data_IF_746457666114
#
_entry.id   IF_746457666114
#
_cell.length_a   1.000
_cell.length_b   1.000
_cell.length_c   1.000
_cell.angle_alpha   90.00
_cell.angle_beta   90.00
_cell.angle_gamma   90.00
#
_symmetry.space_group_name_H-M   'P 1'
#
loop_
_entity.id
_entity.type
_entity.pdbx_description
1 polymer ?
#
# COMPACT_ATOMS: atom_id res chain seq x y z
N UNK A 1 7.88 20.06 2.15
CA UNK A 1 6.11 20.78 3.32
C UNK A 1 5.28 20.59 2.63
N UNK A 2 4.16 19.63 2.83
CA UNK A 2 2.62 18.85 2.84
C UNK A 2 2.26 20.07 2.38
N UNK A 3 1.39 20.42 1.01
CA UNK A 3 0.59 21.36 0.96
C UNK A 3 -0.35 21.38 1.42
N UNK A 4 -1.52 22.49 2.15
CA UNK A 4 -2.59 22.20 2.88
C UNK A 4 -3.62 22.31 1.52
N UNK A 5 -4.66 21.36 2.69
CA UNK A 5 -5.83 21.47 1.78
C UNK A 5 -6.81 22.50 1.63
N UNK A 6 -7.22 23.02 0.93
CA UNK A 6 -7.96 24.20 0.53
C UNK A 6 -9.63 24.05 1.00
N UNK A 7 -9.81 24.27 2.06
CA UNK A 7 -11.18 24.55 3.01
C UNK A 7 -11.99 25.45 2.03
N UNK A 8 -12.04 26.09 1.24
CA UNK A 8 -12.79 26.69 0.19
C UNK A 8 -12.99 25.74 -0.82
N UNK A 9 -12.27 25.00 -1.07
CA UNK A 9 -12.61 23.59 -2.19
C UNK A 9 -13.74 22.97 -1.39
N UNK A 10 -13.32 21.96 -0.23
CA UNK A 10 -13.76 21.07 0.59
C UNK A 10 -15.51 21.67 1.08
N UNK A 11 -15.67 23.12 1.51
CA UNK A 11 -16.70 23.72 1.30
C UNK A 11 -17.61 24.14 -0.14
N UNK A 12 -17.00 24.27 -1.26
CA UNK A 12 -17.68 23.91 -2.62
C UNK A 12 -18.06 22.66 -3.21
N UNK A 13 -17.96 21.69 -2.67
CA UNK A 13 -17.41 19.66 -2.82
C UNK A 13 -19.09 19.77 -1.84
N UNK A 14 -19.32 19.93 -0.65
CA UNK A 14 -20.14 19.92 -0.20
C UNK A 14 -21.10 20.60 -0.13
N UNK A 15 -21.14 21.50 -0.63
CA UNK A 15 -22.46 22.47 -1.72
C UNK A 15 -23.30 22.02 -2.83
N UNK A 16 -21.94 21.48 -3.34
CA UNK A 16 -22.43 20.59 -4.54
C UNK A 16 -23.35 19.02 -4.30
N UNK A 17 -22.48 18.45 -3.39
CA UNK A 17 -23.05 17.48 -3.44
C UNK A 17 -24.48 17.44 -2.27
N UNK A 18 -24.40 18.20 -1.70
CA UNK A 18 -25.99 18.24 -1.13
C UNK A 18 -27.11 19.39 -1.30
N UNK A 19 -26.42 20.50 -1.92
CA UNK A 19 -27.36 21.23 -2.35
C UNK A 19 -27.65 22.48 -1.09
N UNK A 20 -26.92 22.77 -0.12
CA UNK A 20 -27.05 23.38 0.85
C UNK A 20 -26.26 24.79 0.68
N UNK A 21 -26.04 25.96 1.08
CA UNK A 21 -26.10 27.11 1.07
C UNK A 21 -24.29 27.38 1.51
N UNK A 22 -23.82 27.68 1.31
CA UNK A 22 -21.97 27.70 1.78
C UNK A 22 -22.53 28.37 3.35
N UNK A 23 -23.00 28.99 3.78
CA UNK A 23 -23.10 29.91 5.15
C UNK A 23 -23.84 28.67 5.61
N UNK A 24 -24.16 27.70 5.48
CA UNK A 24 -25.03 26.63 6.40
C UNK A 24 -23.72 25.58 7.15
N UNK A 25 -22.55 25.65 5.85
CA UNK A 25 -21.88 24.53 6.19
C UNK A 25 -20.51 24.79 7.12
N UNK A 26 -20.75 24.76 8.56
CA UNK A 26 -19.26 24.55 9.17
C UNK A 26 -18.72 23.19 9.38
N UNK A 27 -17.39 23.65 8.33
CA UNK A 27 -16.49 22.55 8.24
C UNK A 27 -15.61 22.58 9.06
N UNK A 28 -15.36 21.62 9.84
CA UNK A 28 -13.94 21.31 10.45
C UNK A 28 -12.90 20.52 9.52
N UNK A 29 -12.10 20.77 9.66
CA UNK A 29 -10.57 20.14 9.00
C UNK A 29 -9.59 19.25 9.75
N UNK A 30 -9.64 18.43 10.17
CA UNK A 30 -8.50 17.49 11.01
C UNK A 30 -7.40 16.93 10.11
N UNK A 31 -6.48 17.54 10.37
CA UNK A 31 -5.11 16.87 9.84
C UNK A 31 -5.17 15.27 10.00
N UNK A 32 -5.08 14.48 8.94
CA UNK A 32 -4.46 12.51 9.79
C UNK A 32 -3.02 12.33 9.41
N UNK A 33 -2.29 12.52 10.78
CA UNK A 33 -1.12 12.00 10.42
C UNK A 33 -0.86 10.44 10.28
N UNK A 34 0.67 10.41 9.57
CA UNK A 34 0.77 9.50 8.54
C UNK A 34 1.39 9.12 7.22
N UNK A 35 0.36 10.28 6.58
CA UNK A 35 1.18 10.79 5.24
C UNK A 35 2.12 10.26 4.62
N UNK A 36 2.77 9.69 3.88
CA UNK A 36 4.49 9.36 3.65
C UNK A 36 4.31 11.30 2.19
N UNK A 37 3.60 10.98 1.50
CA UNK A 37 3.15 11.22 0.17
C UNK A 37 2.10 12.27 -0.32
N UNK A 38 1.04 12.42 0.78
CA UNK A 38 0.23 13.32 0.57
C UNK A 38 -0.29 13.79 1.71
N UNK A 39 -1.05 15.32 1.33
CA UNK A 39 -1.96 15.34 2.55
C UNK A 39 -3.33 14.73 2.76
N UNK A 40 -3.44 14.40 4.08
CA UNK A 40 -4.92 13.67 4.37
C UNK A 40 -5.49 14.78 5.41
N UNK A 41 -6.87 14.51 5.07
CA UNK A 41 -7.38 14.96 6.44
C UNK A 41 -8.86 14.93 6.59
N UNK A 42 -9.32 14.13 7.97
CA UNK A 42 -10.77 14.11 8.50
C UNK A 42 -11.25 15.61 8.10
N UNK A 43 -12.82 15.39 7.60
CA UNK A 43 -13.72 16.50 7.21
C UNK A 43 -14.54 16.06 7.90
N UNK A 44 -15.01 17.45 9.10
CA UNK A 44 -16.29 16.80 9.51
C UNK A 44 -17.17 18.34 9.37
N UNK A 45 -18.30 17.86 8.60
CA UNK A 45 -19.36 19.18 8.54
C UNK A 45 -20.66 18.63 8.97
N UNK A 46 -21.17 20.14 9.00
CA UNK A 46 -23.25 20.00 9.90
C UNK A 46 -23.57 20.44 8.29
N UNK A 47 -24.39 20.57 7.55
CA UNK A 47 -25.23 20.64 6.29
C UNK A 47 -26.32 20.58 6.51
N UNK A 48 -27.58 21.73 5.79
CA UNK A 48 -28.63 21.68 6.56
C UNK A 48 -29.14 21.77 4.57
N UNK A 49 -31.13 21.10 4.90
CA UNK A 49 -31.69 21.41 3.62
C UNK A 49 -32.91 22.58 4.35
N UNK A 50 -32.47 23.70 5.23
CA UNK A 50 -33.16 24.66 5.40
C UNK A 50 -34.50 23.84 7.15
N UNK A 51 -34.67 22.66 7.02
CA UNK A 51 -35.47 22.11 8.35
C UNK A 51 -35.26 21.13 9.46
N UNK A 52 -33.44 20.50 9.15
CA UNK A 52 -32.80 19.62 9.81
C UNK A 52 -30.98 20.02 9.33
N UNK A 53 -30.38 20.26 10.32
CA UNK A 53 -28.94 19.98 10.12
C UNK A 53 -28.16 18.50 10.52
N UNK A 54 -27.62 17.86 9.51
CA UNK A 54 -26.95 16.51 9.17
C UNK A 54 -25.84 16.79 9.28
N UNK A 55 -24.57 15.70 10.42
CA UNK A 55 -23.56 15.66 10.75
C UNK A 55 -23.47 14.74 9.30
N UNK A 56 -22.03 15.15 8.04
CA UNK A 56 -21.62 14.55 7.61
C UNK A 56 -19.96 14.27 7.75
N UNK A 57 -19.84 13.34 7.84
CA UNK A 57 -17.72 13.01 7.52
C UNK A 57 -17.08 12.13 6.64
N UNK A 58 -15.98 12.40 6.22
CA UNK A 58 -15.25 11.55 5.16
C UNK A 58 -13.84 12.37 5.03
N UNK A 59 -13.25 11.72 4.67
CA UNK A 59 -11.81 12.01 4.18
C UNK A 59 -11.10 12.48 2.96
N UNK A 60 -10.68 13.62 2.96
CA UNK A 60 -10.02 14.28 1.90
C UNK A 60 -8.99 14.03 1.72
N UNK A 61 -8.29 13.69 0.53
CA UNK A 61 -6.69 13.45 0.40
C UNK A 61 -6.26 14.45 -0.77
N UNK A 62 -5.17 15.13 -0.89
CA UNK A 62 -4.75 15.66 -1.45
C UNK A 62 -3.54 14.96 -2.09
N UNK A 63 -3.59 14.49 -3.59
CA UNK A 63 -2.86 13.78 -4.48
C UNK A 63 -1.68 14.67 -5.76
N UNK A 64 -1.02 14.62 -5.44
CA UNK A 64 -0.06 15.25 -6.60
C UNK A 64 0.67 14.52 -7.37
N UNK A 65 1.60 15.29 -8.29
CA UNK A 65 2.82 14.51 -9.55
C UNK A 65 2.03 13.21 -9.57
N UNK A 66 3.37 11.61 -9.06
CA UNK A 66 3.31 10.36 -9.54
C UNK A 66 1.47 10.04 -8.80
N UNK A 67 1.17 10.24 -7.69
CA UNK A 67 0.32 10.04 -6.77
C UNK A 67 -0.89 10.61 -7.78
N UNK A 68 -0.61 11.48 -8.01
CA UNK A 68 -2.21 11.92 -8.99
C UNK A 68 -3.14 11.04 -9.85
N UNK A 69 -2.26 10.05 -10.26
CA UNK A 69 -2.91 8.64 -11.03
C UNK A 69 -4.38 7.77 -10.10
N UNK A 70 -3.51 8.19 -8.44
CA UNK A 70 -5.22 7.49 -7.22
C UNK A 70 -6.03 8.27 -7.78
N UNK A 71 -6.31 9.47 -8.21
CA UNK A 71 -7.86 9.92 -8.27
C UNK A 71 -8.59 9.22 -10.03
N UNK A 72 -7.70 8.44 -10.88
CA UNK A 72 -7.86 7.71 -12.04
C UNK A 72 -8.47 6.56 -11.61
N UNK A 73 -7.62 6.13 -10.87
CA UNK A 73 -7.54 4.19 -10.47
C UNK A 73 -8.88 4.65 -9.45
N UNK A 74 -9.12 5.58 -8.54
CA UNK A 74 -10.41 5.19 -7.66
C UNK A 74 -11.59 5.47 -8.23
N UNK A 75 -11.24 6.53 -9.52
CA UNK A 75 -12.63 6.65 -10.94
C UNK A 75 -13.01 5.03 -11.35
N UNK A 76 -12.23 4.11 -11.91
CA UNK A 76 -12.15 2.68 -12.47
C UNK A 76 -12.81 1.72 -10.98
N UNK A 77 -12.46 1.81 -10.19
CA UNK A 77 -12.49 0.84 -8.64
C UNK A 77 -13.76 1.23 -8.53
N UNK A 78 -14.16 2.62 -8.39
CA UNK A 78 -15.90 2.74 -8.39
C UNK A 78 -17.03 2.42 -9.49
N UNK A 79 -16.80 1.74 -10.33
CA UNK A 79 -17.15 1.29 -11.68
C UNK A 79 -17.42 -0.17 -11.60
N UNK A 80 -16.59 -0.71 -10.65
CA UNK A 80 -16.28 -2.36 -10.95
C UNK A 80 -16.23 -3.00 -9.35
N UNK A 81 -16.43 -4.55 -9.37
CA UNK A 81 -16.78 -5.21 -8.31
C UNK A 81 -15.21 -4.84 -7.49
N UNK A 82 -13.97 -4.18 -7.76
CA UNK A 82 -13.33 -3.81 -6.91
C UNK A 82 -13.38 -2.74 -6.17
N UNK A 83 -14.80 -2.02 -6.22
CA UNK A 83 -15.10 -1.05 -5.09
C UNK A 83 -15.40 -1.68 -3.17
N UNK A 84 -15.50 -2.80 -3.44
CA UNK A 84 -15.50 -3.38 -2.02
C UNK A 84 -14.64 -3.67 -1.68
N UNK A 85 -13.03 -3.54 -2.26
CA UNK A 85 -12.42 -3.55 -1.26
C UNK A 85 -11.86 -1.97 -1.00
N UNK A 86 -12.27 -0.81 -1.57
CA UNK A 86 -11.98 0.47 -1.24
C UNK A 86 -12.51 0.90 -0.27
N UNK A 87 -12.58 2.39 0.00
CA UNK A 87 -13.49 3.34 0.43
C UNK A 87 -14.32 3.83 -0.50
N UNK A 88 -15.28 4.09 -0.82
CA UNK A 88 -16.09 4.74 -1.49
C UNK A 88 -15.67 6.21 -1.79
N UNK A 89 -15.16 6.44 -3.23
CA UNK A 89 -15.32 7.80 -4.20
C UNK A 89 -16.37 8.57 -3.80
N UNK A 90 -16.68 9.14 -2.72
CA UNK A 90 -17.57 10.33 -3.23
C UNK A 90 -17.55 11.45 -4.10
N UNK A 91 -15.98 11.56 -4.30
CA UNK A 91 -15.96 12.69 -5.73
C UNK A 91 -14.44 12.75 -5.77
N UNK A 92 -14.09 13.48 -6.88
CA UNK A 92 -12.95 13.89 -7.01
C UNK A 92 -12.89 15.16 -7.92
N UNK A 93 -11.96 16.21 -7.81
CA UNK A 93 -11.75 17.63 -8.34
C UNK A 93 -10.21 17.88 -8.64
N UNK A 94 -10.38 18.07 -9.74
CA UNK A 94 -9.11 18.51 -10.37
C UNK A 94 -8.90 19.89 -9.77
N UNK A 95 -7.12 20.17 -9.57
CA UNK A 95 -7.10 21.58 -8.73
C UNK A 95 -5.51 21.85 -9.83
N UNK A 96 -5.20 20.90 -10.57
CA UNK A 96 -4.69 21.54 -12.22
C UNK A 96 -3.59 20.03 -12.77
N UNK A 97 -2.71 20.68 -13.13
CA UNK A 97 -2.16 19.37 -14.09
C UNK A 97 -1.52 18.85 -13.04
N UNK A 98 -1.66 17.26 -13.16
CA UNK A 98 -1.29 16.37 -12.15
C UNK A 98 -1.42 17.01 -10.36
N UNK A 99 -2.89 17.32 -10.20
CA UNK A 99 -2.80 17.63 -8.48
C UNK A 99 -4.90 17.69 -8.66
N UNK A 100 -5.16 16.93 -7.46
CA UNK A 100 -6.62 16.10 -6.96
C UNK A 100 -6.94 16.11 -5.60
N UNK A 101 -8.01 16.56 -5.61
CA UNK A 101 -8.28 16.57 -4.11
C UNK A 101 -9.71 15.06 -4.33
N UNK A 102 -9.44 14.16 -3.40
CA UNK A 102 -10.09 13.19 -3.57
C UNK A 102 -10.50 13.06 -2.50
N UNK A 103 -12.27 13.01 -2.52
CA UNK A 103 -13.59 12.80 -1.26
C UNK A 103 -13.81 11.27 -0.87
N UNK A 104 -13.29 11.06 -0.07
CA UNK A 104 -13.48 9.66 0.65
C UNK A 104 -14.71 9.25 1.57
N UNK A 105 -14.92 8.00 1.41
CA UNK A 105 -15.72 7.64 3.01
C UNK A 105 -14.68 7.45 4.23
N UNK A 106 -15.54 8.00 5.05
CA UNK A 106 -14.39 8.06 6.52
C UNK A 106 -14.89 6.60 6.62
N UNK A 107 -13.95 5.54 6.77
CA UNK A 107 -13.84 4.56 7.48
C UNK A 107 -13.55 4.24 9.00
N UNK A 108 -14.69 3.74 9.48
CA UNK A 108 -14.31 3.72 11.10
C UNK A 108 -13.49 2.28 11.26
N UNK A 109 -12.47 2.83 11.93
CA UNK A 109 -11.88 1.07 12.43
C UNK A 109 -12.46 0.19 13.64
N UNK A 110 -12.60 -0.99 13.48
CA UNK A 110 -13.73 -1.61 14.21
C UNK A 110 -12.64 -2.29 15.57
N UNK A 111 -11.65 -1.91 15.00
CA UNK A 111 -9.96 -2.83 15.76
C UNK A 111 -9.05 -1.45 15.58
N UNK A 112 -8.19 -1.05 16.69
CA UNK A 112 -7.07 -0.28 16.36
C UNK A 112 -5.83 -1.05 16.33
N UNK A 113 -4.51 -0.75 14.99
CA UNK A 113 -3.64 -1.47 15.15
C UNK A 113 -2.66 -0.97 16.15
N UNK A 114 -2.00 -2.12 16.20
CA UNK A 114 -1.50 -3.16 15.80
C UNK A 114 -2.76 -4.48 16.45
N UNK A 115 -3.02 -5.15 15.33
CA UNK A 115 -3.72 -5.85 15.92
C UNK A 115 -3.24 -7.36 16.52
N UNK A 116 -3.73 -7.81 17.85
CA UNK A 116 -3.06 -8.64 18.85
C UNK A 116 -3.51 -10.19 18.07
N UNK A 117 -3.94 -10.53 17.19
CA UNK A 117 -4.40 -11.40 16.72
C UNK A 117 -4.61 -11.86 15.17
N UNK A 118 -3.69 -13.23 14.79
CA UNK A 118 -3.28 -13.56 13.63
C UNK A 118 -4.77 -13.75 12.54
N UNK A 119 -5.85 -13.61 12.88
CA UNK A 119 -7.11 -13.90 12.45
C UNK A 119 -7.84 -12.62 11.42
N UNK A 120 -7.30 -11.57 12.02
CA UNK A 120 -7.24 -10.49 11.59
C UNK A 120 -6.25 -10.32 10.06
N UNK A 121 -5.24 -10.21 10.24
CA UNK A 121 -4.28 -11.42 9.30
C UNK A 121 -4.22 -11.82 8.30
N UNK A 122 -4.76 -13.06 8.74
CA UNK A 122 -5.15 -14.39 7.34
C UNK A 122 -6.36 -13.50 7.09
N UNK A 123 -7.65 -12.57 7.31
CA UNK A 123 -9.00 -11.92 6.54
C UNK A 123 -8.48 -11.22 5.67
N UNK A 124 -7.13 -10.37 6.24
CA UNK A 124 -6.70 -9.72 4.78
C UNK A 124 -6.44 -10.49 3.39
N UNK A 125 -5.68 -11.77 3.79
CA UNK A 125 -4.67 -12.48 2.65
C UNK A 125 -5.91 -13.03 2.51
N UNK A 126 -7.14 -13.50 2.75
CA UNK A 126 -8.63 -14.19 1.76
C UNK A 126 -9.24 -12.98 1.62
N UNK A 127 -9.33 -11.58 1.65
CA UNK A 127 -8.91 -10.48 0.93
C UNK A 127 -8.81 -10.35 -0.33
N UNK A 128 -7.27 -10.22 -0.21
CA UNK A 128 -6.53 -10.27 -1.41
C UNK A 128 -6.67 -11.45 -2.17
N UNK A 129 -7.54 -12.78 -1.77
CA UNK A 129 -7.04 -13.78 -2.91
C UNK A 129 -8.64 -13.59 -3.57
N UNK A 130 -9.26 -13.09 -3.09
CA UNK A 130 -10.91 -12.36 -3.55
C UNK A 130 -10.79 -11.10 -4.52
N UNK A 131 -9.68 -10.09 -3.88
CA UNK A 131 -9.87 -8.82 -4.96
C UNK A 131 -9.07 -9.31 -6.01
N UNK A 132 -7.57 -10.47 -6.26
CA UNK A 132 -7.16 -10.86 -6.91
C UNK A 132 -7.74 -11.92 -8.33
N UNK A 133 -8.68 -12.14 -7.56
CA UNK A 133 -9.70 -13.34 -8.46
C UNK A 133 -10.50 -12.20 -9.31
N UNK A 134 -11.23 -11.38 -8.36
CA UNK A 134 -12.89 -10.64 -8.53
C UNK A 134 -12.19 -9.35 -9.82
N UNK A 135 -10.90 -9.20 -9.69
CA UNK A 135 -10.61 -7.79 -10.39
C UNK A 135 -9.81 -8.52 -11.73
N UNK A 136 -11.07 -8.62 -13.38
CA UNK A 136 -10.63 -8.57 -14.09
C UNK A 136 -9.02 -8.10 -14.45
N UNK A 137 -7.74 -9.03 -15.28
CA UNK A 137 -6.49 -8.42 -15.98
C UNK A 137 -7.35 -7.51 -16.74
N UNK A 138 -8.06 -7.49 -17.22
CA UNK A 138 -8.36 -6.65 -18.63
C UNK A 138 -9.10 -5.03 -17.43
N UNK A 139 -9.16 -4.91 -16.70
CA UNK A 139 -9.51 -3.61 -15.99
C UNK A 139 -8.73 -2.95 -16.65
N UNK A 140 -9.18 -1.58 -17.12
CA UNK A 140 -8.47 -0.31 -18.03
C UNK A 140 -7.49 0.50 -17.26
N UNK A 141 -7.08 -0.13 -15.77
CA UNK A 141 -6.46 0.71 -15.23
C UNK A 141 -5.34 1.90 -15.78
N UNK A 142 -5.04 3.34 -15.16
CA UNK A 142 -4.44 4.04 -15.84
C UNK A 142 -2.93 3.64 -16.46
N UNK A 143 -2.86 3.70 -17.74
CA UNK A 143 -1.39 3.68 -18.39
C UNK A 143 -0.52 3.74 -17.04
N UNK A 144 0.39 3.35 -16.99
CA UNK A 144 2.16 3.19 -16.07
C UNK A 144 2.84 2.24 -16.48
N UNK A 145 4.19 3.23 -16.40
CA UNK A 145 5.30 2.19 -17.05
C UNK A 145 6.09 2.28 -15.47
N UNK A 146 5.17 1.03 -14.82
CA UNK A 146 5.58 1.03 -13.27
C UNK A 146 7.26 0.12 -13.78
N UNK A 147 7.49 -0.27 -14.94
CA UNK A 147 8.86 -1.16 -14.73
C UNK A 147 9.85 0.06 -15.02
N UNK A 148 10.01 0.68 -15.48
CA UNK A 148 10.77 2.18 -15.59
C UNK A 148 10.79 3.02 -14.76
N UNK A 149 9.90 3.05 -13.45
CA UNK A 149 9.73 3.36 -12.27
C UNK A 149 10.49 2.80 -11.20
N UNK A 150 10.13 1.36 -10.94
CA UNK A 150 10.68 0.32 -10.55
C UNK A 150 12.23 0.35 -10.76
N UNK A 151 13.08 0.09 -11.99
CA UNK A 151 14.30 0.21 -12.34
C UNK A 151 14.97 1.74 -11.66
N UNK A 152 14.18 2.57 -12.05
CA UNK A 152 14.51 3.91 -11.15
C UNK A 152 14.83 4.05 -9.38
N UNK A 153 14.01 3.09 -9.11
CA UNK A 153 13.80 3.22 -7.26
C UNK A 153 14.99 1.94 -7.12
N UNK A 154 15.12 1.33 -7.55
CA UNK A 154 16.43 -0.02 -7.77
C UNK A 154 17.67 0.80 -7.28
N UNK A 155 17.87 1.46 -8.85
CA UNK A 155 19.04 2.09 -8.95
C UNK A 155 19.24 3.16 -7.69
N UNK A 156 18.23 4.20 -7.18
CA UNK A 156 18.29 4.85 -6.22
C UNK A 156 18.52 3.97 -5.09
N UNK A 157 18.05 2.63 -4.36
CA UNK A 157 18.09 1.98 -3.46
C UNK A 157 19.44 1.63 -3.28
N UNK A 158 19.98 1.14 -4.87
CA UNK A 158 21.81 0.49 -4.70
C UNK A 158 22.43 1.67 -4.21
N UNK A 159 22.63 3.02 -4.97
CA UNK A 159 23.46 3.97 -4.68
C UNK A 159 22.94 4.78 -3.28
N UNK A 160 21.71 4.50 -2.34
CA UNK A 160 21.69 4.67 -1.35
C UNK A 160 22.52 3.34 -0.43
N UNK A 161 22.26 2.43 -0.83
CA UNK A 161 22.96 1.39 0.34
C UNK A 161 24.53 1.81 -0.12
N UNK A 162 24.84 1.77 -1.56
CA UNK A 162 26.73 2.28 -0.72
C UNK A 162 27.20 3.25 -0.42
N UNK A 163 26.08 3.87 -0.07
CA UNK A 163 26.71 5.56 0.46
C UNK A 163 25.99 5.46 2.13
N UNK A 164 25.63 4.52 2.50
CA UNK A 164 25.40 4.53 3.64
C UNK A 164 26.41 3.68 4.75
N UNK A 165 26.61 4.11 5.85
CA UNK A 165 28.01 3.94 6.48
C UNK A 165 27.30 2.36 6.97
N UNK A 166 28.59 1.20 7.02
CA UNK A 166 28.16 0.02 7.30
C UNK A 166 27.69 -0.32 8.46
N UNK A 167 28.70 0.68 9.80
CA UNK A 167 27.98 0.48 11.11
C UNK A 167 26.83 0.90 11.52
N UNK A 168 25.91 1.65 10.72
CA UNK A 168 24.46 1.57 11.03
C UNK A 168 23.37 0.43 10.54
N UNK A 169 23.97 -0.29 9.66
CA UNK A 169 23.50 -1.58 8.76
C UNK A 169 24.07 -2.66 8.86
N UNK A 170 24.62 -3.33 9.88
CA UNK A 170 25.38 -4.16 9.81
C UNK A 170 25.58 -5.35 8.70
N UNK A 171 24.39 -5.43 8.75
CA UNK A 171 24.15 -6.65 7.55
C UNK A 171 24.27 -6.32 6.10
N UNK A 172 24.44 -4.81 5.82
CA UNK A 172 24.84 -4.19 5.05
C UNK A 172 25.92 -4.39 3.69
N UNK A 173 26.90 -4.46 4.16
CA UNK A 173 28.45 -4.86 3.57
C UNK A 173 28.22 -6.55 3.12
N UNK A 174 27.42 -6.89 3.82
CA UNK A 174 27.37 -8.37 3.89
C UNK A 174 26.49 -9.09 2.55
N UNK A 175 25.41 -7.81 2.21
CA UNK A 175 24.30 -7.89 1.01
C UNK A 175 24.41 -7.22 0.03
N UNK A 176 25.53 -6.50 -0.10
CA UNK A 176 25.54 -5.19 -1.09
C UNK A 176 26.14 -6.45 -2.23
N UNK A 177 26.81 -7.31 -2.53
CA UNK A 177 26.83 -8.07 -3.62
C UNK A 177 25.55 -8.43 -4.33
N UNK A 178 24.53 -9.27 -3.16
CA UNK A 178 23.48 -9.92 -3.94
C UNK A 178 22.64 -8.41 -4.00
N UNK A 179 22.61 -7.46 -3.60
CA UNK A 179 22.23 -6.48 -3.98
C UNK A 179 22.15 -6.36 -5.46
N UNK A 180 23.35 -5.35 -5.95
CA UNK A 180 23.59 -5.39 -7.07
C UNK A 180 23.46 -6.03 -8.38
N UNK A 181 23.78 -7.85 -8.22
CA UNK A 181 23.20 -8.79 -8.80
C UNK A 181 21.63 -8.86 -8.99
N UNK A 182 20.96 -8.35 -8.03
CA UNK A 182 19.39 -8.39 -7.95
C UNK A 182 19.04 -7.19 -8.85
N UNK A 183 19.75 -6.41 -8.58
CA UNK A 183 18.74 -4.93 -8.96
C UNK A 183 19.07 -5.02 -10.78
N UNK A 184 20.26 -5.51 -10.66
CA UNK A 184 20.74 -6.25 -12.37
C UNK A 184 19.53 -7.10 -13.50
N UNK A 185 19.46 -8.07 -11.80
CA UNK A 185 18.68 -9.24 -12.66
C UNK A 185 16.62 -8.80 -12.31
N UNK A 186 16.42 -7.53 -12.15
CA UNK A 186 15.12 -6.78 -11.78
C UNK A 186 14.21 -7.06 -12.70
N UNK A 187 14.56 -6.95 -14.46
CA UNK A 187 13.82 -6.95 -15.43
C UNK A 187 13.54 -8.25 -15.96
N UNK A 188 14.63 -9.50 -15.57
CA UNK A 188 14.11 -10.97 -15.96
C UNK A 188 13.48 -11.11 -14.58
N UNK A 189 13.86 -11.20 -13.42
CA UNK A 189 12.90 -11.29 -12.39
C UNK A 189 11.28 -11.05 -12.59
N UNK A 190 11.30 -10.09 -13.09
CA UNK A 190 9.69 -9.51 -13.04
C UNK A 190 9.11 -9.99 -14.35
N UNK A 191 9.51 -10.46 -15.27
CA UNK A 191 9.17 -11.36 -16.36
C UNK A 191 9.06 -13.00 -15.99
N UNK A 192 9.81 -13.42 -14.92
CA UNK A 192 9.47 -14.54 -14.74
C UNK A 192 8.11 -14.39 -13.01
N UNK A 193 8.00 -13.15 -12.78
CA UNK A 193 6.94 -13.07 -11.81
C UNK A 193 5.09 -12.95 -12.38
N UNK A 194 5.94 -12.69 -13.61
CA UNK A 194 4.57 -11.76 -14.01
C UNK A 194 3.73 -13.07 -14.77
N UNK A 195 4.43 -14.37 -15.14
CA UNK A 195 4.19 -15.57 -16.05
C UNK A 195 4.26 -16.34 -15.00
N UNK A 196 4.26 -16.11 -13.81
CA UNK A 196 4.12 -17.09 -12.78
C UNK A 196 3.25 -17.82 -12.81
N UNK A 197 2.88 -19.30 -12.75
CA UNK A 197 1.58 -20.48 -13.26
C UNK A 197 1.11 -20.97 -11.75
N UNK A 198 0.34 -21.11 -11.02
CA UNK A 198 -0.87 -20.81 -11.57
C UNK A 198 -1.34 -19.42 -11.21
N UNK A 199 -0.89 -18.37 -10.44
CA UNK A 199 -1.19 -16.80 -10.26
C UNK A 199 -1.32 -16.22 -11.49
N UNK A 200 -0.13 -16.57 -12.27
CA UNK A 200 -0.28 -15.22 -13.40
C UNK A 200 -0.64 -13.76 -12.87
N UNK A 201 -0.89 -13.05 -13.83
CA UNK A 201 -1.16 -11.47 -13.62
C UNK A 201 -2.51 -11.54 -13.39
N UNK A 202 -2.78 -10.20 -11.91
CA UNK A 202 -3.80 -9.96 -11.73
C UNK A 202 -3.87 -8.70 -11.56
N UNK A 203 -4.88 -7.63 -11.20
CA UNK A 203 -5.12 -6.50 -10.49
C UNK A 203 -4.37 -6.52 -9.08
N UNK A 204 -3.53 -5.86 -8.80
CA UNK A 204 -2.86 -5.76 -7.40
C UNK A 204 -2.86 -4.37 -6.93
N UNK A 205 -3.51 -4.23 -5.82
CA UNK A 205 -2.87 -2.96 -4.75
C UNK A 205 -1.41 -2.61 -4.93
N UNK A 206 -0.65 -3.05 -4.53
CA UNK A 206 0.49 -2.37 -4.74
C UNK A 206 1.50 -2.05 -4.10
N UNK A 207 1.03 -1.75 -2.58
CA UNK A 207 1.33 -1.27 -1.45
C UNK A 207 0.66 -1.46 -0.13
N UNK A 208 0.46 -3.31 -0.47
CA UNK A 208 -0.22 -3.69 1.05
C UNK A 208 0.50 -3.78 2.20
N UNK A 209 0.25 -2.95 3.04
CA UNK A 209 1.14 -2.82 4.59
C UNK A 209 -0.13 -2.84 5.67
N UNK A 210 0.18 -2.82 7.16
CA UNK A 210 -0.71 -2.29 7.73
C UNK A 210 -1.20 -0.71 7.82
N UNK A 211 -0.16 -0.20 7.36
CA UNK A 211 -0.66 1.35 7.48
C UNK A 211 -1.72 1.61 6.09
N UNK A 212 -2.05 0.84 5.36
CA UNK A 212 -2.95 0.65 4.07
C UNK A 212 -3.94 -0.20 4.26
N UNK A 213 -4.34 -0.41 5.51
CA UNK A 213 -5.29 -1.43 5.15
C UNK A 213 -6.06 -1.17 6.63
N UNK A 214 -7.23 -0.84 6.86
CA UNK A 214 -8.28 -0.71 7.42
C UNK A 214 -9.53 -1.97 7.75
N UNK A 215 -9.70 -2.60 9.09
CA UNK A 215 -10.30 -3.48 9.33
C UNK A 215 -12.01 -2.62 9.72
N UNK A 216 -12.74 -3.00 9.33
CA UNK A 216 -14.31 -2.28 9.59
C UNK A 216 -15.02 -3.45 10.03
N UNK A 217 -16.24 -2.96 10.84
CA UNK A 217 -17.79 -3.88 11.27
C UNK A 217 -18.50 -3.38 9.88
N UNK A 218 -19.20 -3.74 9.28
CA UNK A 218 -20.16 -4.23 8.38
C UNK A 218 -21.15 -5.46 8.35
N UNK A 219 -22.53 -5.25 8.39
CA UNK A 219 -23.89 -6.25 8.70
C UNK A 219 -23.13 -7.57 9.60
N UNK A 220 -22.22 -7.15 10.90
CA UNK A 220 -21.78 -7.72 12.04
C UNK A 220 -20.69 -8.39 11.66
N UNK A 221 -19.90 -8.57 10.20
CA UNK A 221 -18.96 -9.23 10.17
C UNK A 221 -17.81 -8.04 10.07
N UNK A 222 -16.58 -8.51 10.32
CA UNK A 222 -15.30 -7.91 9.90
C UNK A 222 -14.75 -8.37 8.49
N UNK A 223 -14.40 -6.97 8.02
CA UNK A 223 -14.46 -6.23 6.83
C UNK A 223 -13.15 -5.52 6.46
N UNK A 224 -12.13 -6.65 6.37
CA UNK A 224 -10.68 -5.47 5.13
C UNK A 224 -10.98 -4.62 4.19
N UNK A 225 -10.72 -3.40 4.41
CA UNK A 225 -10.50 -2.19 3.47
C UNK A 225 -8.97 -2.02 3.27
N UNK A 226 -8.72 -1.68 1.85
CA UNK A 226 -7.73 -1.60 1.42
C UNK A 226 -7.65 0.35 0.97
N UNK A 227 -6.54 0.66 1.51
CA UNK A 227 -6.35 2.27 1.16
C UNK A 227 -4.97 2.99 0.63
N UNK A 228 -5.33 3.99 -0.06
CA UNK A 228 -3.64 4.50 -0.80
C UNK A 228 -3.32 3.40 -2.15
N UNK A 229 -4.40 3.91 -2.96
CA UNK A 229 -4.44 2.69 -4.10
C UNK A 229 -3.52 3.49 -5.30
N UNK A 230 -2.44 4.43 -4.88
CA UNK A 230 -1.58 5.15 -5.61
C UNK A 230 -0.79 4.10 -6.46
N UNK A 231 -0.44 2.99 -5.94
CA UNK A 231 0.28 2.04 -6.33
C UNK A 231 -0.48 1.00 -7.31
N UNK A 232 -1.37 0.76 -7.55
CA UNK A 232 -2.48 -0.24 -7.95
C UNK A 232 -1.87 -0.28 -9.94
N UNK A 233 -2.01 -1.70 -10.28
CA UNK A 233 -1.70 -1.86 -11.64
C UNK A 233 -1.80 -3.20 -11.64
N UNK A 234 -1.98 -3.82 -12.93
CA UNK A 234 -1.46 -5.15 -13.54
C UNK A 234 0.14 -5.42 -12.93
N UNK A 235 0.22 -6.74 -12.08
CA UNK A 235 0.89 -7.48 -11.59
C UNK A 235 0.93 -8.71 -11.58
N UNK A 236 2.02 -9.42 -10.77
CA UNK A 236 2.24 -10.91 -9.82
C UNK A 236 1.28 -10.51 -8.42
N UNK A 237 0.12 -11.25 -8.05
CA UNK A 237 0.11 -11.44 -6.96
C UNK A 237 0.85 -11.35 -5.77
N UNK A 238 1.93 -12.30 -5.95
CA UNK A 238 2.62 -12.15 -4.95
C UNK A 238 3.42 -11.14 -4.18
N UNK A 239 3.23 -9.99 -5.09
CA UNK A 239 4.21 -8.48 -4.65
C UNK A 239 3.10 -8.41 -3.61
N UNK A 240 1.54 -8.05 -3.49
CA UNK A 240 1.09 -7.91 -2.46
C UNK A 240 0.90 -8.84 -1.42
N UNK A 241 0.66 -10.21 -1.28
CA UNK A 241 0.93 -11.03 -0.57
C UNK A 241 2.53 -11.09 0.40
N UNK A 242 3.78 -10.93 -0.87
CA UNK A 242 4.83 -10.49 0.03
C UNK A 242 4.95 -9.37 0.88
N UNK A 243 4.15 -8.16 0.19
CA UNK A 243 4.39 -7.43 0.75
C UNK A 243 3.19 -6.95 2.38
N UNK A 244 2.55 -7.74 2.51
CA UNK A 244 1.73 -8.17 3.57
C UNK A 244 2.43 -8.65 4.70
N UNK A 245 2.74 -9.58 3.86
CA UNK A 245 3.35 -11.06 5.19
C UNK A 245 4.81 -10.51 5.67
N UNK A 246 5.12 -9.31 4.99
CA UNK A 246 6.77 -9.05 5.25
C UNK A 246 6.44 -7.91 6.46
N UNK A 247 5.65 -6.83 5.87
CA UNK A 247 5.05 -5.96 6.70
C UNK A 247 4.92 -6.33 8.46
N UNK A 248 4.43 -7.05 8.59
CA UNK A 248 3.52 -8.03 9.78
C UNK A 248 5.03 -8.10 10.62
N UNK A 249 6.28 -8.75 10.32
CA UNK A 249 7.46 -9.28 10.75
C UNK A 249 8.01 -7.87 11.97
N UNK A 250 7.38 -6.85 11.41
CA UNK A 250 8.05 -5.34 12.50
C UNK A 250 6.75 -5.56 13.98
N UNK A 251 5.76 -5.88 13.84
CA UNK A 251 4.42 -5.72 14.55
C UNK A 251 4.02 -6.92 15.08
N UNK A 252 4.04 -7.55 14.76
CA UNK A 252 3.25 -8.98 14.67
C UNK A 252 4.20 -10.20 14.81
N UNK A 253 4.75 -10.92 15.41
CA UNK A 253 6.14 -11.75 15.72
C UNK A 253 5.48 -13.07 14.77
N UNK A 254 3.97 -13.05 15.85
CA UNK A 254 3.24 -14.58 15.76
C UNK A 254 3.01 -15.01 13.97
N UNK A 255 2.62 -13.44 13.30
CA UNK A 255 1.95 -13.74 11.94
C UNK A 255 3.45 -14.24 11.21
N UNK A 256 4.44 -13.89 11.29
CA UNK A 256 5.82 -13.95 10.66
C UNK A 256 6.31 -15.38 11.00
N UNK A 257 6.02 -15.95 12.13
CA UNK A 257 6.02 -17.59 12.48
C UNK A 257 4.88 -18.25 11.65
N UNK A 258 3.87 -17.74 11.48
CA UNK A 258 2.86 -18.47 10.64
C UNK A 258 2.79 -18.63 9.29
N UNK A 259 3.96 -17.80 8.50
CA UNK A 259 4.38 -16.87 7.42
C UNK A 259 3.72 -18.66 6.33
N UNK A 260 3.77 -19.43 6.34
CA UNK A 260 3.67 -20.98 5.79
C UNK A 260 2.14 -20.99 5.43
N UNK A 261 1.60 -20.96 6.58
CA UNK A 261 0.30 -21.21 7.08
C UNK A 261 -0.60 -19.69 6.27
N UNK A 262 -0.63 -18.97 6.52
CA UNK A 262 -0.79 -17.54 6.08
C UNK A 262 -0.97 -17.65 4.71
N UNK A 263 0.25 -18.32 4.06
CA UNK A 263 0.54 -18.01 2.72
C UNK A 263 -0.39 -19.54 2.09
N UNK A 264 -0.29 -20.62 2.88
CA UNK A 264 -1.06 -21.98 2.39
C UNK A 264 -2.73 -20.89 2.35
N UNK A 265 -3.21 -20.61 3.03
CA UNK A 265 -4.53 -19.72 3.36
C UNK A 265 -4.95 -18.62 2.10
N UNK A 266 -3.82 -18.17 1.67
CA UNK A 266 -4.45 -17.63 0.30
C UNK A 266 -4.89 -18.36 -0.67
N UNK A 267 -3.48 -19.17 -0.64
CA UNK A 267 -3.73 -20.20 -1.69
C UNK A 267 -5.10 -21.04 -2.03
N UNK A 268 -5.62 -21.38 -0.64
CA UNK A 268 -7.13 -22.41 -0.45
C UNK A 268 -7.79 -21.08 -1.02
N UNK A 269 -7.62 -19.72 -0.49
CA UNK A 269 -8.89 -18.78 -0.54
C UNK A 269 -8.69 -18.39 -2.25
N UNK A 270 -8.06 -18.53 -2.98
CA UNK A 270 -7.90 -18.45 -4.61
C UNK A 270 -8.36 -19.63 -5.10
N UNK A 271 -8.63 -20.79 -4.14
CA UNK A 271 -9.01 -22.09 -5.17
C UNK A 271 -8.09 -22.88 -5.26
N UNK A 272 -6.50 -22.94 -5.24
CA UNK A 272 -5.70 -23.06 -5.55
C UNK A 272 -5.38 -24.20 -4.34
N UNK A 273 -4.40 -25.68 -4.75
CA UNK A 273 -3.94 -26.35 -3.74
C UNK A 273 -2.94 -25.37 -3.11
N UNK A 274 -3.41 -25.76 -1.57
CA UNK A 274 -2.55 -24.70 -0.49
C UNK A 274 -1.36 -26.01 0.09
N UNK A 275 -0.77 -26.10 -0.56
CA UNK A 275 0.70 -26.92 -1.51
C UNK A 275 1.85 -25.83 -1.49
N UNK A 276 2.62 -25.42 -0.49
CA UNK A 276 3.81 -24.20 -0.66
C UNK A 276 4.87 -25.14 -1.45
N UNK A 277 5.09 -25.32 -2.30
CA UNK A 277 5.99 -25.70 -3.47
C UNK A 277 7.42 -24.98 -3.57
N UNK A 278 8.26 -25.67 -3.35
CA UNK A 278 10.26 -24.88 -3.91
C UNK A 278 9.60 -23.51 -4.70
N UNK A 279 9.40 -23.86 -6.00
CA UNK A 279 9.11 -22.99 -7.00
C UNK A 279 7.82 -21.41 -6.70
N UNK A 280 7.01 -21.57 -5.74
CA UNK A 280 6.14 -20.89 -5.41
C UNK A 280 6.77 -20.53 -3.98
N UNK A 281 7.57 -20.78 -3.26
CA UNK A 281 8.44 -19.92 -2.41
C UNK A 281 9.69 -19.06 -3.07
N UNK A 282 10.09 -19.52 -3.61
CA UNK A 282 10.86 -18.79 -4.78
C UNK A 282 10.47 -17.40 -5.10
N UNK A 283 9.69 -17.94 -6.11
CA UNK A 283 8.51 -16.84 -6.37
C UNK A 283 8.21 -15.83 -5.41
N UNK A 284 7.74 -16.20 -4.50
CA UNK A 284 7.34 -15.12 -3.37
C UNK A 284 8.85 -14.22 -2.95
N UNK A 285 9.91 -14.85 -2.97
CA UNK A 285 11.19 -14.21 -2.53
C UNK A 285 11.49 -13.49 -3.53
N UNK A 286 11.33 -13.57 -5.07
CA UNK A 286 11.37 -12.30 -6.28
C UNK A 286 10.83 -11.15 -5.66
N UNK A 287 9.15 -11.58 -5.31
CA UNK A 287 8.15 -10.90 -5.58
C UNK A 287 8.19 -9.56 -3.87
N UNK A 288 9.08 -10.33 -3.00
CA UNK A 288 9.43 -9.11 -1.81
C UNK A 288 10.64 -8.62 -1.98
N UNK A 289 11.49 -9.53 -2.97
CA UNK A 289 12.56 -8.43 -3.18
C UNK A 289 12.12 -7.49 -4.28
N UNK A 290 11.47 -7.45 -5.07
CA UNK A 290 10.45 -6.42 -5.84
C UNK A 290 10.37 -5.18 -5.09
N UNK A 291 9.39 -5.53 -4.12
CA UNK A 291 9.25 -4.65 -3.21
C UNK A 291 9.84 -4.10 -2.10
N UNK A 292 10.97 -4.65 -2.05
CA UNK A 292 12.25 -4.22 -0.85
C UNK A 292 12.81 -3.22 -1.99
N UNK A 293 13.06 -3.26 -3.55
CA UNK A 293 13.54 -2.16 -4.51
C UNK A 293 12.82 -1.22 -4.79
N UNK A 294 11.51 -1.72 -4.87
CA UNK A 294 10.29 -0.36 -5.03
C UNK A 294 10.01 0.93 -4.05
N UNK A 295 11.15 0.98 -2.76
CA UNK A 295 11.22 1.66 -1.79
C UNK A 295 11.36 1.55 -0.46
N UNK A 296 10.82 0.19 -0.45
CA UNK A 296 10.69 -0.36 1.09
C UNK A 296 12.26 -0.07 1.55
N UNK A 297 13.48 -0.81 0.87
CA UNK A 297 14.19 -1.15 1.93
C UNK A 297 14.95 0.73 1.70
N UNK A 298 14.64 1.09 0.54
CA UNK A 298 15.50 2.51 0.74
C UNK A 298 14.72 3.66 1.58
N UNK A 299 13.70 3.45 2.32
CA UNK A 299 12.87 3.78 3.29
C UNK A 299 13.64 3.66 4.58
N UNK A 300 14.00 2.30 5.21
CA UNK A 300 14.50 2.00 5.92
C UNK A 300 16.35 2.37 6.19
N UNK A 301 16.94 2.28 5.01
CA UNK A 301 18.37 3.15 5.19
C UNK A 301 18.06 4.14 5.28
N UNK A 302 17.44 5.01 4.58
CA UNK A 302 17.29 6.80 4.69
C UNK A 302 16.86 6.76 6.73
N UNK A 303 16.24 6.02 6.81
CA UNK A 303 15.18 6.32 8.27
C UNK A 303 16.44 5.77 9.16
N UNK A 304 17.40 4.40 9.11
CA UNK A 304 18.45 4.21 9.88
C UNK A 304 19.44 5.60 10.09
N UNK A 305 20.00 6.34 8.91
CA UNK A 305 20.76 7.13 8.94
C UNK A 305 20.34 8.23 8.89
N UNK A 306 19.10 8.51 9.58
CA UNK A 306 18.72 10.07 10.03
C UNK A 306 18.85 10.19 10.86
N UNK A 307 19.37 12.14 10.70
CA UNK A 307 19.81 12.93 11.39
C UNK A 307 19.20 13.40 12.67
N UNK A 308 19.08 13.96 13.67
CA UNK A 308 18.17 13.61 15.05
C UNK A 308 16.95 13.09 15.11
N UNK A 309 16.69 11.66 14.35
CA UNK A 309 15.69 10.50 14.75
C UNK A 309 15.85 10.39 16.03
N UNK A 310 15.21 9.69 16.94
CA UNK A 310 15.54 8.84 18.16
C UNK A 310 15.82 7.13 17.84
N UNK A 311 17.05 6.87 18.83
CA UNK A 311 18.38 6.24 18.78
C UNK A 311 17.07 5.14 18.72
N UNK A 312 15.76 4.60 19.51
CA UNK A 312 14.83 3.48 18.95
C UNK A 312 14.66 3.05 17.57
N UNK A 313 13.98 4.62 17.28
CA UNK A 313 13.31 4.80 15.51
C UNK A 313 14.48 3.90 14.56
N UNK A 314 16.20 4.40 15.03
CA UNK A 314 17.20 4.25 14.10
C UNK A 314 17.27 2.45 14.09
N UNK A 315 17.52 2.03 15.33
CA UNK A 315 17.33 1.05 15.36
C UNK A 315 16.15 0.05 14.78
N UNK A 316 15.46 0.42 15.03
CA UNK A 316 13.80 -0.31 14.65
C UNK A 316 13.93 -0.22 12.68
N UNK A 317 14.51 0.99 12.34
CA UNK A 317 14.91 1.11 11.20
C UNK A 317 15.86 0.12 10.38
N UNK A 318 16.73 0.06 10.99
CA UNK A 318 18.09 -1.11 11.19
C UNK A 318 17.83 -2.68 10.78
N UNK A 319 16.79 -2.68 11.93
CA UNK A 319 16.45 -3.99 11.95
C UNK A 319 15.60 -4.50 10.37
N UNK A 320 14.56 -3.06 10.20
CA UNK A 320 14.15 -3.52 9.15
C UNK A 320 14.38 -3.69 7.63
N UNK A 321 15.37 -2.68 7.55
CA UNK A 321 16.86 -2.85 6.83
C UNK A 321 17.30 -4.45 6.49
N UNK A 322 17.76 -4.56 7.75
CA UNK A 322 18.84 -6.34 8.20
C UNK A 322 17.46 -7.24 7.21
N UNK A 323 16.37 -7.02 7.46
CA UNK A 323 15.27 -8.01 7.14
C UNK A 323 15.05 -8.18 5.49
N UNK A 324 14.82 -6.78 4.85
CA UNK A 324 15.20 -6.72 3.71
C UNK A 324 16.63 -7.43 3.13
N UNK A 325 17.49 -6.75 3.44
CA UNK A 325 18.63 -7.43 2.77
C UNK A 325 18.55 -9.10 2.96
N UNK A 326 18.14 -9.69 3.81
CA UNK A 326 18.00 -10.64 3.98
C UNK A 326 16.92 -11.23 2.85
N UNK A 327 15.93 -10.60 2.50
CA UNK A 327 14.94 -10.92 2.01
C UNK A 327 16.15 -10.87 0.06
N UNK A 328 16.64 -10.04 0.00
CA UNK A 328 17.63 -9.79 -1.41
C UNK A 328 18.40 -10.99 -1.58
N UNK A 329 19.50 -11.57 -0.54
CA UNK A 329 19.51 -12.35 -0.61
C UNK A 329 19.03 -14.03 -1.09
N UNK A 330 18.09 -13.82 0.09
CA UNK A 330 17.38 -15.15 -0.60
C UNK A 330 17.37 -15.09 -2.20
N UNK A 331 16.61 -14.09 -2.92
CA UNK A 331 16.42 -13.81 -4.01
C UNK A 331 17.49 -13.76 -5.02
N UNK A 332 18.67 -13.41 -4.52
CA UNK A 332 19.80 -13.63 -5.41
C UNK A 332 20.11 -15.27 -5.36
N UNK A 333 19.92 -16.06 -4.39
CA UNK A 333 20.60 -17.41 -4.57
C UNK A 333 19.32 -18.26 -5.43
N UNK A 334 17.62 -18.16 -5.33
CA UNK A 334 16.60 -18.24 -5.98
C UNK A 334 16.88 -18.37 -7.51
N UNK A 335 16.85 -17.09 -7.63
CA UNK A 335 17.03 -16.59 -9.09
C UNK A 335 17.94 -16.75 -10.18
N UNK A 336 19.01 -18.16 -9.67
CA UNK A 336 20.27 -18.20 -10.88
C UNK A 336 20.10 -19.56 -11.09
#
# INVERSE_FOLDING_TARGET
MLDAIDRAAVTAFLVARHGAPASDAAVDLRPLAGGLSSSVALVTARVGDGVARRRRSFVVKLVHGVTAREAAVYRRLSRSVARRFSPELLGAQRLGRRRWLLYLERIVPAHRWPWTDSAHTARVLERLARFHEEASPGARLPAWDYEAELLTSAGRTLEAAERSPCGEVAALARALPALRRVVEALPAMRRQLLDFQPLGRAVIHGDVHPGNVVVRRRDGALEPVLLDWARARIGSPLEDVSSWLKALGTWEPEAMRRHDTLLSGYLAARGLAPVLTRSLRDAAWLAAASNALAGALAYHLWSATRSGAAPEARAAAARNAADWLRVIRRADACFR
#
